data_IF_486649958573
#
_entry.id   IF_486649958573
#
_cell.length_a   1.000
_cell.length_b   1.000
_cell.length_c   1.000
_cell.angle_alpha   90.00
_cell.angle_beta   90.00
_cell.angle_gamma   90.00
#
_symmetry.space_group_name_H-M   'P 1'
#
loop_
_entity.id
_entity.type
_entity.pdbx_description
1 polymer ?
#
# COMPACT_ATOMS: atom_id res chain seq x y z
N UNK A 1 22.39 -2.90 25.15
CA UNK A 1 22.25 -1.84 24.42
C UNK A 1 22.04 -2.01 22.57
N UNK A 2 20.55 -2.58 22.42
CA UNK A 2 20.62 -3.03 20.80
C UNK A 2 19.79 -2.08 19.80
N UNK A 3 20.65 -1.32 19.41
CA UNK A 3 20.07 0.05 18.58
C UNK A 3 19.23 -0.39 17.65
N UNK A 4 17.52 -0.52 17.25
CA UNK A 4 16.95 -0.80 16.50
C UNK A 4 17.05 0.29 15.23
N UNK A 5 16.87 -0.73 14.30
CA UNK A 5 17.17 0.52 12.95
C UNK A 5 16.35 1.45 12.77
N UNK A 6 16.80 2.48 12.96
CA UNK A 6 15.38 3.76 12.89
C UNK A 6 15.22 4.15 11.04
N UNK A 7 13.61 4.61 11.01
CA UNK A 7 12.98 4.66 9.86
C UNK A 7 13.96 5.47 8.79
N UNK A 8 13.75 5.61 7.24
CA UNK A 8 15.00 6.45 6.14
C UNK A 8 14.08 7.00 5.92
N UNK A 9 14.67 8.66 6.54
CA UNK A 9 13.43 9.73 6.11
C UNK A 9 13.22 9.61 4.49
N UNK A 10 13.30 9.01 3.53
CA UNK A 10 13.79 9.48 2.14
C UNK A 10 12.44 8.89 1.86
N UNK A 11 11.10 8.60 2.66
CA UNK A 11 10.13 8.31 2.15
C UNK A 11 8.62 8.67 2.65
N UNK A 12 8.47 9.43 2.05
CA UNK A 12 7.18 10.66 2.57
C UNK A 12 5.95 9.90 2.17
N UNK A 13 5.46 8.76 2.11
CA UNK A 13 4.64 7.59 1.72
C UNK A 13 4.72 6.99 3.43
N UNK A 14 5.80 6.90 3.33
CA UNK A 14 5.98 5.76 4.55
C UNK A 14 5.86 6.71 6.49
N UNK A 15 4.90 7.26 6.17
CA UNK A 15 4.69 8.10 7.63
C UNK A 15 3.82 6.89 8.65
N UNK A 16 4.27 6.42 9.16
CA UNK A 16 3.78 5.81 10.65
C UNK A 16 2.36 6.25 11.20
N UNK A 17 1.11 5.83 10.88
CA UNK A 17 0.06 5.92 11.28
C UNK A 17 0.49 4.40 11.87
N UNK A 18 0.95 4.43 13.31
CA UNK A 18 1.53 3.09 14.08
C UNK A 18 -0.12 2.10 14.33
N UNK A 19 -1.26 2.57 13.74
CA UNK A 19 -2.00 1.91 13.34
C UNK A 19 -2.75 2.10 15.44
N UNK A 20 -2.06 2.52 16.11
CA UNK A 20 -2.76 3.04 17.12
C UNK A 20 -3.24 4.69 17.03
N UNK A 21 -3.27 5.14 16.73
CA UNK A 21 -3.71 6.61 16.48
C UNK A 21 -2.42 7.77 16.89
N UNK A 22 -1.00 7.23 17.83
CA UNK A 22 -0.39 7.93 17.68
C UNK A 22 1.05 9.10 16.64
N UNK A 23 0.47 10.32 16.67
CA UNK A 23 1.75 10.73 15.90
C UNK A 23 3.16 10.77 16.83
N UNK A 24 4.39 10.89 16.10
CA UNK A 24 5.60 10.76 17.19
C UNK A 24 5.90 11.96 15.95
N UNK A 25 6.29 13.21 16.78
CA UNK A 25 7.49 14.07 16.23
C UNK A 25 8.96 13.49 16.30
N UNK A 26 9.31 14.03 14.79
CA UNK A 26 10.94 13.98 14.74
C UNK A 26 11.67 14.61 16.34
N UNK A 27 11.36 15.22 16.69
CA UNK A 27 11.95 15.84 18.53
C UNK A 27 11.88 14.61 19.29
N UNK A 28 10.93 13.33 19.08
CA UNK A 28 10.85 12.52 19.91
C UNK A 28 9.64 12.86 21.07
N UNK A 29 8.55 14.15 20.46
CA UNK A 29 7.55 14.27 21.18
C UNK A 29 5.85 13.42 20.93
N UNK A 30 6.08 12.53 21.95
CA UNK A 30 4.88 12.03 21.60
C UNK A 30 2.93 12.48 22.06
N UNK A 31 2.81 12.46 21.06
CA UNK A 31 1.15 13.21 21.45
C UNK A 31 0.28 11.81 21.97
N UNK A 32 0.38 11.44 23.30
CA UNK A 32 -0.34 10.27 23.94
C UNK A 32 -1.60 10.13 22.91
N UNK A 33 -2.20 9.32 22.55
CA UNK A 33 -3.59 9.03 21.40
C UNK A 33 -4.28 9.12 23.22
N UNK A 34 -5.02 10.26 23.45
CA UNK A 34 -6.18 10.52 24.06
C UNK A 34 -7.00 9.21 24.05
N UNK A 35 -7.43 8.89 25.24
CA UNK A 35 -8.32 7.51 25.19
C UNK A 35 -9.55 8.31 24.43
N UNK A 36 -9.91 7.18 23.21
CA UNK A 36 -10.89 7.95 22.30
C UNK A 36 -12.17 9.16 22.75
N UNK A 37 -12.06 10.22 21.97
CA UNK A 37 -12.86 11.00 22.99
C UNK A 37 -14.07 10.23 22.43
N UNK A 38 -14.29 9.18 21.59
CA UNK A 38 -15.52 8.49 21.10
C UNK A 38 -14.67 7.09 20.33
N UNK A 39 -15.19 6.09 21.23
CA UNK A 39 -14.45 4.77 20.35
C UNK A 39 -14.99 4.26 19.15
N UNK A 40 -16.54 4.83 19.22
CA UNK A 40 -17.13 4.60 17.81
C UNK A 40 -16.79 5.47 17.06
N UNK A 41 -16.29 7.00 17.13
CA UNK A 41 -15.70 7.51 16.29
C UNK A 41 -14.19 6.96 15.72
N UNK A 42 -13.65 6.49 16.81
CA UNK A 42 -12.48 5.74 15.86
C UNK A 42 -12.56 4.76 15.03
N UNK A 43 -13.74 3.98 15.33
CA UNK A 43 -14.11 2.58 14.69
C UNK A 43 -14.53 3.29 13.41
N UNK A 44 -15.05 4.08 12.94
CA UNK A 44 -15.49 4.86 11.71
C UNK A 44 -14.46 5.73 10.73
N UNK A 45 -13.42 6.15 11.58
CA UNK A 45 -12.40 6.88 11.04
C UNK A 45 -11.36 5.72 10.63
N UNK A 46 -10.94 4.16 11.31
CA UNK A 46 -10.68 3.20 10.67
C UNK A 46 -11.12 2.50 9.62
N UNK A 47 -12.38 2.79 10.10
CA UNK A 47 -13.44 1.91 8.35
C UNK A 47 -13.41 2.92 7.29
N UNK A 48 -13.68 3.99 7.13
CA UNK A 48 -13.07 5.02 6.02
C UNK A 48 -11.29 4.99 5.59
N UNK A 49 -10.78 4.82 6.50
CA UNK A 49 -9.25 4.49 6.09
C UNK A 49 -9.04 3.22 5.09
N UNK A 50 -9.72 2.06 5.88
CA UNK A 50 -9.93 0.71 4.97
C UNK A 50 -10.11 1.05 3.53
N UNK A 51 -11.69 2.02 3.26
CA UNK A 51 -12.53 1.78 2.48
C UNK A 51 -11.65 2.51 1.62
N UNK A 52 -10.66 3.50 1.79
CA UNK A 52 -9.86 4.59 1.28
C UNK A 52 -8.79 3.81 0.38
N UNK A 53 -8.22 2.79 1.70
CA UNK A 53 -6.78 2.06 1.00
C UNK A 53 -7.48 0.82 -0.62
N UNK A 54 -8.60 0.58 -0.12
CA UNK A 54 -9.01 -0.38 -0.84
C UNK A 54 -9.43 -0.01 -1.93
N UNK A 55 -9.69 1.34 -2.27
CA UNK A 55 -9.76 2.30 -3.85
C UNK A 55 -8.46 2.45 -4.16
N UNK A 56 -8.01 3.25 -3.41
CA UNK A 56 -6.32 3.05 -4.04
C UNK A 56 -5.94 1.25 -4.91
N UNK A 57 -5.91 0.32 -3.76
CA UNK A 57 -5.89 -1.08 -4.28
C UNK A 57 -6.37 -2.00 -5.55
N UNK A 58 -7.25 -0.80 -6.29
CA UNK A 58 -8.41 -1.39 -6.97
C UNK A 58 -7.74 -0.49 -8.09
N UNK A 59 -7.39 0.61 -8.02
CA UNK A 59 -6.80 1.54 -9.25
C UNK A 59 -5.63 1.37 -9.35
N UNK A 60 -4.40 1.25 -8.37
CA UNK A 60 -3.19 -0.13 -8.53
C UNK A 60 -3.43 -1.11 -9.49
N UNK A 61 -3.91 -1.87 -8.80
CA UNK A 61 -4.63 -3.09 -9.98
C UNK A 61 -5.15 -2.65 -11.26
N UNK A 62 -5.80 -2.11 -11.45
CA UNK A 62 -6.49 -1.89 -12.87
C UNK A 62 -5.42 -1.17 -13.69
N UNK A 63 -4.38 -0.16 -13.19
CA UNK A 63 -3.25 0.49 -13.16
C UNK A 63 -2.60 -0.66 -13.94
N UNK A 64 -2.24 -1.72 -13.45
CA UNK A 64 -1.26 -2.82 -13.38
C UNK A 64 -1.52 -3.57 -14.71
N UNK A 65 -3.06 -4.11 -14.74
CA UNK A 65 -3.27 -4.97 -15.44
C UNK A 65 -3.14 -3.87 -16.82
N UNK A 66 -3.55 -3.02 -17.12
CA UNK A 66 -3.25 -2.11 -17.74
C UNK A 66 -1.94 -2.14 -19.05
N UNK A 67 -1.07 -2.03 -17.87
CA UNK A 67 0.32 -1.90 -18.21
C UNK A 67 0.67 -3.34 -18.78
N UNK A 68 0.77 -4.40 -18.14
CA UNK A 68 0.55 -5.55 -18.73
C UNK A 68 -0.05 -6.07 -19.88
N UNK A 69 -1.20 -5.64 -20.38
CA UNK A 69 -1.97 -5.68 -21.27
C UNK A 69 -1.20 -4.65 -23.00
N UNK A 70 -1.10 -3.40 -21.94
CA UNK A 70 -0.29 -2.69 -23.50
C UNK A 70 1.32 -2.90 -23.76
N UNK A 71 2.37 -3.80 -22.61
CA UNK A 71 2.89 -4.90 -22.85
C UNK A 71 2.74 -5.74 -23.73
N UNK A 72 1.88 -6.30 -23.69
CA UNK A 72 1.48 -7.80 -24.68
C UNK A 72 1.51 -7.06 -26.03
N UNK A 73 0.56 -6.19 -25.69
CA UNK A 73 0.20 -5.42 -27.45
C UNK A 73 1.48 -5.03 -27.89
N UNK A 74 2.63 -4.40 -27.26
CA UNK A 74 3.35 -4.15 -27.99
C UNK A 74 4.34 -5.26 -28.70
N UNK A 75 4.32 -6.28 -28.35
CA UNK A 75 4.87 -7.53 -28.65
C UNK A 75 5.65 -7.79 -27.53
N UNK A 76 5.40 -7.77 -26.50
CA UNK A 76 6.46 -8.49 -24.93
C UNK A 76 6.20 -9.97 -25.60
N UNK A 77 7.34 -10.38 -25.52
CA UNK A 77 7.58 -11.86 -24.99
C UNK A 77 7.01 -12.39 -23.85
N UNK A 78 6.09 -13.70 -23.84
CA UNK A 78 5.17 -13.43 -22.82
C UNK A 78 5.74 -14.29 -21.34
N UNK A 79 6.95 -15.45 -21.44
CA UNK A 79 7.89 -15.64 -20.02
C UNK A 79 8.22 -14.25 -19.86
N UNK A 80 8.86 -13.36 -20.23
CA UNK A 80 9.85 -12.22 -19.74
C UNK A 80 8.77 -11.22 -18.98
N UNK A 81 7.32 -10.90 -19.82
CA UNK A 81 6.27 -10.59 -19.25
C UNK A 81 5.63 -11.21 -18.05
N UNK A 82 5.61 -12.63 -17.75
CA UNK A 82 4.81 -13.27 -16.48
C UNK A 82 6.30 -13.14 -15.64
N UNK A 83 7.39 -13.43 -15.50
CA UNK A 83 8.39 -12.86 -14.84
C UNK A 83 8.65 -11.35 -14.35
N UNK A 84 8.69 -10.65 -15.00
CA UNK A 84 8.19 -8.83 -14.96
C UNK A 84 6.80 -8.76 -13.97
N UNK A 85 6.03 -8.84 -14.40
CA UNK A 85 4.73 -8.95 -13.27
C UNK A 85 4.35 -10.12 -12.50
N UNK A 86 5.65 -10.91 -12.15
CA UNK A 86 5.24 -12.10 -11.24
C UNK A 86 3.98 -12.77 -11.18
N UNK A 87 3.11 -13.11 -12.39
CA UNK A 87 2.26 -13.69 -12.62
C UNK A 87 2.89 -15.64 -13.14
N UNK A 88 1.87 -16.45 -12.61
CA UNK A 88 1.35 -17.62 -13.04
C UNK A 88 1.12 -17.30 -14.45
N UNK A 89 1.63 -18.58 -14.85
CA UNK A 89 1.35 -18.57 -16.67
C UNK A 89 -0.12 -18.34 -17.34
N UNK A 90 -1.20 -18.80 -15.97
CA UNK A 90 -2.55 -18.72 -15.74
C UNK A 90 -2.79 -17.64 -15.53
N UNK A 91 -2.46 -16.89 -14.33
CA UNK A 91 -2.71 -15.57 -14.14
C UNK A 91 -2.36 -14.55 -14.99
N UNK A 92 -1.42 -15.15 -16.18
CA UNK A 92 -1.08 -14.17 -17.12
C UNK A 92 -2.04 -14.04 -18.32
N UNK A 93 -2.67 -15.01 -18.35
CA UNK A 93 -3.00 -15.71 -19.42
C UNK A 93 -5.10 -15.23 -19.43
N UNK A 94 -5.09 -14.58 -18.08
CA UNK A 94 -6.41 -14.05 -17.71
C UNK A 94 -6.34 -12.97 -17.61
N UNK A 95 -5.46 -11.85 -17.73
CA UNK A 95 -5.10 -10.43 -17.87
C UNK A 95 -4.86 -10.08 -18.91
N UNK A 96 -4.41 -10.79 -19.86
CA UNK A 96 -4.12 -10.59 -21.52
C UNK A 96 -5.10 -10.89 -22.42
N UNK A 97 -5.84 -11.77 -21.80
CA UNK A 97 -7.49 -12.04 -22.55
C UNK A 97 -8.01 -11.34 -23.26
#
# INVERSE_FOLDING_TARGET
MTSSPGPDASLPWAQFHTGLGEWICTCGFRMDAAPAVDPLAAVRAAAGRLESLQWEMDAAEAAFNAAVRNASRAGAEREALRLAAGLTADGLADVIR
#
